data_IF_700287731973
#
_entry.id   IF_700287731973
#
_cell.length_a   1.000
_cell.length_b   1.000
_cell.length_c   1.000
_cell.angle_alpha   90.00
_cell.angle_beta   90.00
_cell.angle_gamma   90.00
#
_symmetry.space_group_name_H-M   'P 1'
#
loop_
_entity.id
_entity.type
_entity.pdbx_description
1 polymer ?
#
# COMPACT_ATOMS: atom_id res chain seq x y z
N UNK A 1 -16.75 8.03 -18.71
CA UNK A 1 -16.22 6.80 -18.99
C UNK A 1 -16.34 6.44 -16.99
N UNK A 2 -16.63 5.18 -16.69
CA UNK A 2 -16.66 4.54 -15.62
C UNK A 2 -15.50 4.25 -15.12
N UNK A 3 -15.95 4.82 -13.47
CA UNK A 3 -14.88 4.79 -12.78
C UNK A 3 -14.09 3.53 -12.63
N UNK A 4 -13.08 2.94 -12.38
CA UNK A 4 -12.46 1.88 -12.27
C UNK A 4 -12.47 1.40 -10.63
N UNK A 5 -12.60 -0.01 -10.35
CA UNK A 5 -13.40 -0.41 -9.44
C UNK A 5 -12.03 -1.22 -8.44
N UNK A 6 -11.66 -0.57 -7.66
CA UNK A 6 -10.32 -0.50 -6.70
C UNK A 6 -10.54 -1.39 -5.41
N UNK A 7 -9.39 -2.66 -4.74
CA UNK A 7 -9.91 -3.20 -3.83
C UNK A 7 -8.88 -2.97 -2.61
N UNK A 8 -8.85 -1.93 -1.59
CA UNK A 8 -7.70 -1.89 -0.82
C UNK A 8 -7.92 -2.64 0.18
N UNK A 9 -7.09 -3.41 0.63
CA UNK A 9 -6.57 -4.37 1.21
C UNK A 9 -5.96 -3.80 2.59
N UNK A 10 -6.31 -3.91 3.72
CA UNK A 10 -5.54 -3.84 5.10
C UNK A 10 -4.93 -4.52 5.45
N UNK A 11 -3.98 -4.50 5.74
CA UNK A 11 -2.76 -5.49 6.72
C UNK A 11 -2.31 -4.53 8.21
N UNK A 12 -2.39 -3.73 8.14
CA UNK A 12 -1.45 -2.67 9.23
C UNK A 12 -1.01 -1.67 8.73
N UNK A 13 0.12 -1.90 10.06
CA UNK A 13 1.72 -1.14 10.03
C UNK A 13 0.94 0.46 10.24
N UNK A 14 2.14 1.59 9.86
CA UNK A 14 2.13 3.07 10.40
C UNK A 14 1.20 3.68 9.99
N UNK A 15 0.33 3.17 8.89
CA UNK A 15 -0.51 4.05 7.97
C UNK A 15 -2.02 3.85 9.20
N UNK A 16 -2.26 3.17 9.58
CA UNK A 16 -3.45 2.90 10.47
C UNK A 16 -2.80 3.19 12.25
N UNK A 17 -2.01 3.35 12.43
CA UNK A 17 -1.13 3.71 13.98
C UNK A 17 -1.79 5.33 14.22
N UNK A 18 -1.61 5.65 15.33
CA UNK A 18 -1.74 7.08 15.99
C UNK A 18 -0.75 6.48 17.15
N UNK A 19 -0.03 8.13 17.01
CA UNK A 19 0.72 8.91 18.85
C UNK A 19 -0.30 9.18 19.34
N UNK A 20 0.35 9.58 20.76
CA UNK A 20 -0.37 10.69 21.56
C UNK A 20 -0.47 12.05 21.56
N UNK A 21 0.61 12.27 20.81
CA UNK A 21 0.33 13.68 20.47
C UNK A 21 0.94 13.83 18.69
N UNK A 22 0.86 14.83 17.88
CA UNK A 22 1.06 15.32 16.51
C UNK A 22 2.20 15.33 16.89
N UNK A 23 3.03 15.39 17.75
CA UNK A 23 4.86 15.53 17.29
C UNK A 23 5.50 13.98 17.45
N UNK A 24 4.59 12.94 17.83
CA UNK A 24 5.23 11.87 18.27
C UNK A 24 5.28 11.21 16.51
N UNK A 25 5.88 10.65 16.04
CA UNK A 25 7.04 10.53 14.90
C UNK A 25 7.96 8.72 15.31
N UNK A 26 7.66 8.58 16.23
CA UNK A 26 7.81 6.67 16.92
C UNK A 26 7.41 6.40 17.94
N UNK A 27 7.46 5.09 18.35
CA UNK A 27 6.64 4.32 19.29
C UNK A 27 5.50 4.56 19.68
N UNK A 28 4.56 4.52 18.38
CA UNK A 28 3.22 4.76 18.26
C UNK A 28 2.28 2.89 18.41
N UNK A 29 1.29 3.47 18.42
CA UNK A 29 -0.08 1.79 18.29
C UNK A 29 -0.61 1.69 17.29
N UNK A 30 -0.51 0.87 17.15
CA UNK A 30 -1.64 0.31 15.82
C UNK A 30 -2.93 0.26 15.99
N UNK A 31 -3.44 0.33 16.97
CA UNK A 31 -4.93 -0.01 17.78
C UNK A 31 -5.48 1.50 17.16
N UNK A 32 -6.83 1.02 16.89
CA UNK A 32 -7.95 2.14 16.95
C UNK A 32 -8.64 2.50 15.62
N UNK A 33 -7.50 2.19 14.49
CA UNK A 33 -8.05 2.44 13.21
C UNK A 33 -7.59 1.62 12.38
N UNK A 34 -8.33 0.97 11.24
CA UNK A 34 -8.28 0.39 10.16
C UNK A 34 -8.93 0.66 8.83
N UNK A 35 -8.45 0.16 7.92
CA UNK A 35 -7.93 0.56 6.63
C UNK A 35 -9.49 1.52 6.47
N UNK A 36 -10.33 1.71 6.71
CA UNK A 36 -11.71 2.12 6.27
C UNK A 36 -11.55 3.65 6.81
N UNK A 37 -10.77 3.76 8.09
CA UNK A 37 -10.64 4.89 8.64
C UNK A 37 -9.93 5.95 7.48
N UNK A 38 -8.86 4.97 7.32
CA UNK A 38 -7.68 6.24 6.61
C UNK A 38 -8.66 6.33 5.30
N UNK A 39 -9.05 5.05 4.15
CA UNK A 39 -10.46 5.66 3.41
C UNK A 39 -11.01 6.90 3.53
N UNK A 40 -11.61 7.13 4.50
CA UNK A 40 -12.84 7.82 5.04
C UNK A 40 -11.66 9.31 5.49
N UNK A 41 -10.52 9.66 5.70
CA UNK A 41 -9.86 10.38 5.86
C UNK A 41 -8.97 11.24 4.50
N UNK A 42 -9.82 10.34 3.76
CA UNK A 42 -8.49 10.59 1.77
C UNK A 42 -9.92 10.81 0.85
N UNK A 43 -11.44 11.78 1.07
CA UNK A 43 -12.27 11.77 0.24
C UNK A 43 -12.32 11.70 -1.47
N UNK A 44 -10.95 12.25 -1.70
CA UNK A 44 -10.54 12.54 -3.43
C UNK A 44 -10.28 11.46 -3.76
N UNK A 45 -9.97 10.12 -3.17
CA UNK A 45 -10.42 8.40 -3.92
C UNK A 45 -11.59 8.19 -4.52
N UNK A 46 -12.84 8.90 -3.98
CA UNK A 46 -13.83 8.78 -4.85
C UNK A 46 -14.05 9.29 -5.86
N UNK A 47 -13.17 10.27 -5.94
CA UNK A 47 -13.03 10.88 -7.23
C UNK A 47 -12.37 10.24 -8.91
N UNK A 48 -11.63 9.32 -8.18
CA UNK A 48 -10.59 8.56 -8.76
C UNK A 48 -11.55 7.12 -9.55
N UNK A 49 -11.87 6.28 -7.83
CA UNK A 49 -11.96 5.24 -7.86
C UNK A 49 -13.45 4.82 -7.42
N UNK A 50 -14.21 3.91 -7.77
CA UNK A 50 -14.98 2.88 -6.56
C UNK A 50 -14.08 2.21 -5.74
N UNK A 51 -14.15 2.34 -4.46
CA UNK A 51 -13.48 1.70 -3.90
C UNK A 51 -14.68 0.70 -2.56
N UNK A 52 -13.19 -0.33 -2.49
CA UNK A 52 -14.31 -1.41 -1.17
C UNK A 52 -12.98 -1.49 -0.66
N UNK A 53 -13.35 -2.00 0.80
CA UNK A 53 -12.59 -1.38 1.55
C UNK A 53 -12.16 -3.03 2.51
N UNK A 54 -10.96 -3.83 2.72
CA UNK A 54 -10.89 -5.20 3.11
C UNK A 54 -10.23 -5.27 4.05
N UNK A 55 -10.31 -4.78 5.67
CA UNK A 55 -9.60 -5.25 6.57
C UNK A 55 -9.42 -6.82 6.76
N UNK A 56 -8.46 -7.25 6.19
CA UNK A 56 -7.57 -8.51 6.24
C UNK A 56 -7.07 -8.94 7.66
N UNK A 57 -6.14 -7.95 7.62
CA UNK A 57 -5.15 -7.78 8.89
C UNK A 57 -4.77 -6.74 9.50
N UNK A 58 -4.52 -6.56 10.84
CA UNK A 58 -4.37 -5.03 11.56
C UNK A 58 -3.30 -5.87 12.09
N UNK A 59 -1.77 -5.89 11.83
CA UNK A 59 -0.59 -6.28 12.43
C UNK A 59 0.75 -5.45 11.82
N UNK A 60 1.93 -5.06 13.07
CA UNK A 60 2.70 -4.65 12.74
C UNK A 60 3.85 -5.17 11.32
N UNK A 61 4.25 -5.33 10.91
CA UNK A 61 4.77 -5.56 9.60
C UNK A 61 5.78 -6.71 9.81
N UNK A 62 6.52 -6.38 10.86
CA UNK A 62 7.90 -7.02 12.05
C UNK A 62 7.10 -8.20 12.25
N UNK A 63 5.92 -8.43 12.28
CA UNK A 63 5.25 -9.34 13.11
C UNK A 63 4.60 -10.44 12.14
N UNK A 64 4.50 -9.65 10.79
CA UNK A 64 4.23 -11.05 9.72
C UNK A 64 4.64 -12.01 9.35
N UNK A 65 3.58 -13.52 9.43
CA UNK A 65 4.19 -14.70 9.06
C UNK A 65 3.82 -15.45 7.50
N UNK A 66 4.45 -16.10 7.24
CA UNK A 66 4.28 -17.26 5.94
C UNK A 66 2.64 -17.30 6.12
N UNK A 67 1.85 -17.40 6.87
CA UNK A 67 0.56 -17.76 7.11
C UNK A 67 -0.45 -16.52 6.58
N UNK A 68 0.15 -15.30 7.23
CA UNK A 68 -0.36 -13.95 6.07
C UNK A 68 -0.09 -13.65 5.28
N UNK A 69 1.26 -14.22 4.42
CA UNK A 69 1.40 -13.94 3.26
C UNK A 69 0.55 -14.76 2.21
N UNK A 70 0.61 -16.15 2.63
CA UNK A 70 -0.54 -17.38 1.90
C UNK A 70 -1.79 -16.40 2.03
N UNK A 71 -2.49 -16.26 2.92
CA UNK A 71 -3.87 -15.49 3.20
C UNK A 71 -4.02 -14.47 2.12
N UNK A 72 -2.86 -13.31 2.03
CA UNK A 72 -3.61 -12.11 1.51
C UNK A 72 -3.37 -12.40 -0.04
N UNK A 73 -2.52 -13.42 -0.52
CA UNK A 73 -2.19 -14.08 -2.03
C UNK A 73 -3.20 -15.13 -2.14
N UNK A 74 -3.53 -15.77 -1.37
CA UNK A 74 -5.08 -16.58 -1.91
C UNK A 74 -6.27 -15.44 -1.86
N UNK A 75 -6.43 -14.44 -1.31
CA UNK A 75 -7.49 -13.53 -1.25
C UNK A 75 -7.30 -12.88 -2.28
N UNK A 76 -6.32 -12.20 -3.16
CA UNK A 76 -6.15 -11.84 -4.03
C UNK A 76 -6.22 -12.32 -5.47
N UNK A 77 -5.81 -13.39 -5.70
CA UNK A 77 -6.07 -14.65 -6.64
C UNK A 77 -7.34 -14.33 -6.48
N UNK A 78 -8.18 -15.03 -5.34
CA UNK A 78 -9.44 -15.56 -5.50
C UNK A 78 -10.32 -14.02 -6.21
N UNK A 79 -9.86 -12.91 -5.81
CA UNK A 79 -10.83 -11.66 -5.74
C UNK A 79 -10.38 -11.17 -7.46
N UNK A 80 -9.15 -11.41 -7.68
CA UNK A 80 -8.67 -10.96 -9.31
C UNK A 80 -9.70 -11.56 -10.53
N UNK A 81 -10.45 -12.98 -9.93
CA UNK A 81 -11.31 -13.62 -10.95
C UNK A 81 -12.73 -12.79 -11.23
N UNK A 82 -12.86 -12.18 -10.51
CA UNK A 82 -13.73 -10.79 -10.76
C UNK A 82 -13.43 -9.92 -11.63
N UNK A 83 -14.65 -9.94 -13.43
CA UNK A 83 -14.12 -9.03 -13.92
C UNK A 83 -13.97 -7.17 -13.52
N UNK A 84 -14.86 -7.55 -12.68
CA UNK A 84 -15.47 -5.62 -12.21
C UNK A 84 -14.26 -5.37 -11.88
N UNK A 85 -13.57 -5.76 -10.96
CA UNK A 85 -12.30 -5.82 -9.86
C UNK A 85 -11.22 -4.91 -11.04
N UNK A 86 -10.51 -3.77 -10.83
CA UNK A 86 -9.90 -3.23 -12.08
C UNK A 86 -8.20 -3.37 -11.35
N UNK A 87 -7.69 -3.31 -10.28
CA UNK A 87 -6.53 -3.25 -9.18
C UNK A 87 -6.80 -3.83 -7.84
N UNK A 88 -5.74 -3.47 -7.57
CA UNK A 88 -5.42 -3.81 -5.65
C UNK A 88 -4.65 -2.56 -4.78
N UNK A 89 -5.06 -2.75 -3.81
CA UNK A 89 -3.92 -1.53 -3.57
C UNK A 89 -3.53 -1.92 -2.10
N UNK A 90 -2.12 -2.35 -1.19
CA UNK A 90 -2.52 -3.07 -0.23
C UNK A 90 -1.63 -2.26 0.91
N UNK A 91 -2.48 -1.57 1.77
CA UNK A 91 -2.21 -0.65 3.26
C UNK A 91 -0.87 -1.78 3.91
N UNK A 92 0.23 -1.56 4.57
CA UNK A 92 1.66 -2.11 4.59
C UNK A 92 2.16 -1.66 5.80
N UNK A 93 2.76 -2.32 6.73
CA UNK A 93 4.08 -1.51 7.15
C UNK A 93 5.12 -1.22 6.86
N UNK A 94 5.90 -0.51 7.00
CA UNK A 94 7.43 -0.18 6.06
C UNK A 94 8.17 -1.10 6.26
N UNK A 95 8.41 -2.44 7.21
CA UNK A 95 9.36 -2.43 7.48
C UNK A 95 9.94 -4.04 6.94
N UNK A 96 8.79 -4.65 6.64
CA UNK A 96 8.62 -5.95 5.63
C UNK A 96 8.11 -5.45 4.35
N UNK A 97 8.11 -4.62 4.24
CA UNK A 97 6.82 -4.25 2.79
C UNK A 97 7.77 -4.93 1.56
N UNK A 98 8.95 -4.59 1.37
CA UNK A 98 9.87 -5.14 0.54
C UNK A 98 9.64 -7.10 0.07
N UNK A 99 9.82 -7.59 1.17
CA UNK A 99 9.70 -9.22 1.27
C UNK A 99 8.35 -9.21 0.92
N UNK A 100 6.96 -8.70 1.38
CA UNK A 100 6.17 -8.73 1.02
C UNK A 100 5.73 -8.38 -0.55
N UNK A 101 6.14 -7.46 -0.73
CA UNK A 101 6.04 -7.15 -2.49
C UNK A 101 6.39 -7.99 -3.21
N UNK A 102 7.58 -8.51 -2.74
CA UNK A 102 8.37 -9.90 -3.68
C UNK A 102 7.79 -11.03 -3.41
N UNK A 103 7.27 -11.53 -2.19
CA UNK A 103 6.62 -12.89 -2.31
C UNK A 103 5.29 -12.43 -3.51
N UNK A 104 4.67 -11.67 -3.24
CA UNK A 104 3.40 -11.86 -3.69
C UNK A 104 3.55 -11.55 -5.23
N UNK A 105 4.89 -10.83 -5.99
CA UNK A 105 5.28 -11.19 -6.89
C UNK A 105 5.60 -11.88 -7.68
N UNK A 106 5.92 -12.91 -7.19
CA UNK A 106 6.27 -14.00 -7.49
C UNK A 106 4.74 -15.72 -7.26
N UNK A 107 3.87 -15.00 -6.40
CA UNK A 107 2.57 -16.09 -6.47
C UNK A 107 1.50 -15.39 -6.41
N UNK A 108 1.49 -14.26 -6.97
CA UNK A 108 0.21 -13.81 -7.83
C UNK A 108 0.00 -14.37 -9.14
N UNK A 109 -1.13 -14.36 -9.55
CA UNK A 109 -1.53 -15.09 -11.17
C UNK A 109 -2.68 -14.26 -11.82
N UNK A 110 -2.09 -12.97 -11.23
CA UNK A 110 -2.99 -12.04 -11.94
C UNK A 110 -2.32 -10.86 -12.73
N UNK A 111 -2.68 -10.30 -14.07
CA UNK A 111 -1.75 -8.43 -14.45
C UNK A 111 -2.67 -7.52 -13.86
N UNK A 112 -3.64 -8.02 -13.26
CA UNK A 112 -4.22 -6.59 -12.71
C UNK A 112 -3.14 -5.96 -11.72
N UNK A 113 -3.35 -4.70 -11.30
CA UNK A 113 -2.58 -3.68 -11.03
C UNK A 113 -2.44 -3.77 -9.71
N UNK A 114 -1.56 -4.68 -8.97
CA UNK A 114 -1.16 -4.61 -7.24
C UNK A 114 -0.11 -4.07 -6.58
N UNK A 115 -0.48 -2.89 -5.51
CA UNK A 115 0.03 -1.93 -5.32
C UNK A 115 0.19 -2.01 -4.22
N UNK A 116 1.38 -2.24 -3.60
CA UNK A 116 1.49 -1.63 -1.54
C UNK A 116 2.01 -0.44 -1.41
N UNK A 117 1.27 0.06 -0.16
CA UNK A 117 2.04 1.50 0.09
C UNK A 117 1.83 1.55 1.60
N UNK A 118 2.17 2.54 2.49
CA UNK A 118 2.20 2.80 3.95
C UNK A 118 2.77 4.10 3.68
N UNK A 119 2.62 4.18 5.04
CA UNK A 119 3.42 5.40 5.83
C UNK A 119 4.77 5.49 6.77
N UNK A 120 5.23 6.35 6.97
CA UNK A 120 7.30 6.57 7.63
C UNK A 120 6.39 7.44 8.75
N UNK A 121 5.43 7.75 9.02
CA UNK A 121 4.78 8.69 10.00
C UNK A 121 2.94 8.35 9.87
N UNK A 122 2.23 8.44 11.68
CA UNK A 122 1.88 7.83 12.29
C UNK A 122 0.43 8.94 11.69
N UNK A 123 -0.97 8.34 11.75
CA UNK A 123 -1.79 9.70 11.04
C UNK A 123 -2.28 10.30 11.77
N UNK A 124 -1.74 10.45 12.82
CA UNK A 124 -2.28 11.82 14.00
C UNK A 124 -0.53 12.88 13.66
N UNK A 125 0.60 12.12 13.56
CA UNK A 125 1.70 13.08 13.32
C UNK A 125 1.34 14.18 11.92
N UNK A 126 2.03 15.30 12.79
CA UNK A 126 2.18 16.30 11.59
C UNK A 126 2.34 16.52 10.25
N UNK A 127 2.07 16.88 9.13
CA UNK A 127 2.50 15.93 8.12
C UNK A 127 2.75 14.66 7.97
N UNK A 128 1.74 13.95 8.45
CA UNK A 128 1.42 12.69 7.64
C UNK A 128 1.44 12.13 6.56
N UNK A 129 2.00 11.69 6.29
CA UNK A 129 2.31 10.88 4.44
C UNK A 129 1.06 9.92 4.16
N UNK A 130 0.73 9.16 5.36
CA UNK A 130 0.02 8.15 4.84
C UNK A 130 -1.40 8.36 3.88
N UNK A 131 -1.90 9.66 3.73
CA UNK A 131 -3.13 9.97 3.03
C UNK A 131 -2.68 10.31 1.26
N UNK A 132 -1.79 10.66 1.33
CA UNK A 132 -1.28 11.22 -0.21
C UNK A 132 -0.36 10.31 -0.78
N UNK A 133 0.23 9.27 0.25
CA UNK A 133 0.51 7.99 -0.11
C UNK A 133 -0.44 6.62 -0.78
N UNK A 134 -1.65 6.63 -0.04
CA UNK A 134 -2.83 6.59 -0.16
C UNK A 134 -3.50 6.66 -1.39
N UNK A 135 -3.17 7.66 -1.72
CA UNK A 135 -4.17 8.61 -2.87
C UNK A 135 -3.45 8.27 -4.32
N UNK A 136 -2.01 8.31 -3.99
CA UNK A 136 -1.26 8.13 -5.41
C UNK A 136 -1.41 6.36 -5.40
N UNK A 137 -1.14 5.52 -4.41
CA UNK A 137 -1.29 4.59 -4.22
C UNK A 137 -2.45 3.88 -5.48
N UNK A 138 -3.77 4.12 -4.92
CA UNK A 138 -4.97 4.42 -5.65
C UNK A 138 -5.27 4.74 -7.93
N UNK A 139 -4.37 6.15 -7.60
CA UNK A 139 -4.35 6.80 -8.45
C UNK A 139 -3.27 5.51 -9.72
N UNK A 140 -2.43 4.64 -9.42
CA UNK A 140 -1.51 4.24 -9.83
C UNK A 140 -2.13 3.14 -10.19
N UNK A 141 -3.09 2.20 -9.34
CA UNK A 141 -3.75 0.87 -9.11
C UNK A 141 -4.75 1.04 -10.28
N UNK A 142 -5.60 2.61 -10.49
CA UNK A 142 -6.34 2.87 -11.36
C UNK A 142 -5.71 2.94 -12.73
N UNK A 143 -4.60 2.92 -13.37
CA UNK A 143 -3.72 3.17 -14.48
C UNK A 143 -3.36 1.85 -14.88
N UNK A 144 -3.78 2.39 -16.66
CA UNK A 144 -3.69 0.94 -17.63
C UNK A 144 -2.30 0.78 -17.52
N UNK A 145 -1.30 1.60 -17.16
CA UNK A 145 0.25 1.49 -17.79
C UNK A 145 0.58 0.50 -16.13
N UNK A 146 0.19 0.74 -15.50
CA UNK A 146 0.34 -0.49 -13.94
C UNK A 146 0.49 -2.22 -14.47
N UNK A 147 -0.83 -2.12 -15.24
CA UNK A 147 -1.18 -3.41 -15.75
C UNK A 147 -0.03 -4.49 -15.87
N UNK A 148 0.58 -5.45 -15.75
CA UNK A 148 1.27 -6.17 -16.45
C UNK A 148 2.77 -6.19 -15.73
N UNK A 149 2.99 -4.91 -14.56
CA UNK A 149 4.03 -4.83 -14.43
C UNK A 149 4.69 -5.35 -12.86
N UNK A 150 3.85 -6.83 -12.66
CA UNK A 150 3.97 -7.09 -11.49
C UNK A 150 3.44 -6.43 -10.65
N UNK A 151 4.37 -6.64 -8.80
CA UNK A 151 3.70 -5.81 -7.41
C UNK A 151 4.67 -4.95 -8.03
N UNK A 152 3.84 -3.83 -7.45
CA UNK A 152 4.38 -2.21 -7.55
C UNK A 152 4.43 -2.10 -6.10
N UNK A 153 5.46 -1.11 -5.83
CA UNK A 153 5.43 -0.29 -3.94
C UNK A 153 5.53 1.20 -4.90
N UNK A 154 4.98 1.71 -3.62
CA UNK A 154 4.52 2.84 -4.31
C UNK A 154 4.40 4.14 -2.75
N UNK A 155 5.15 4.98 -2.43
CA UNK A 155 5.69 5.50 -1.53
C UNK A 155 6.19 6.96 -1.66
N UNK A 156 6.40 8.31 -1.28
CA UNK A 156 6.29 9.72 -1.47
C UNK A 156 6.34 9.78 -3.23
N UNK A 157 5.63 9.57 -3.56
CA UNK A 157 5.54 10.05 -5.01
C UNK A 157 6.35 9.05 -5.96
N UNK A 158 6.91 8.09 -5.58
CA UNK A 158 7.91 7.12 -6.17
C UNK A 158 7.28 5.98 -6.95
N UNK A 159 7.50 5.18 -7.48
CA UNK A 159 7.26 3.70 -7.93
C UNK A 159 8.07 3.00 -8.52
N UNK A 160 8.31 2.42 -7.24
CA UNK A 160 9.16 0.68 -7.58
C UNK A 160 8.57 -0.61 -7.72
N UNK A 161 9.59 -1.20 -8.70
CA UNK A 161 9.14 -2.40 -9.04
C UNK A 161 9.21 -3.73 -7.47
N UNK A 162 8.39 -4.73 -7.53
CA UNK A 162 9.03 -5.28 -6.00
C UNK A 162 10.05 -6.24 -6.07
N UNK A 163 11.08 -6.52 -7.09
CA UNK A 163 12.18 -6.99 -7.50
C UNK A 163 13.18 -6.54 -7.18
N UNK A 164 13.30 -5.21 -6.79
CA UNK A 164 14.16 -4.72 -6.39
C UNK A 164 14.10 -2.98 -5.47
N UNK A 165 12.65 -3.22 -5.19
CA UNK A 165 12.95 -1.93 -4.20
C UNK A 165 13.42 -2.47 -2.92
N UNK A 166 14.00 -2.18 -2.18
CA UNK A 166 14.31 -1.82 -0.87
C UNK A 166 14.54 -0.26 0.44
N UNK A 167 13.97 -0.66 1.11
CA UNK A 167 13.90 0.26 2.40
C UNK A 167 15.12 0.31 3.09
N UNK A 168 16.06 1.80 2.90
CA UNK A 168 17.08 2.60 3.46
C UNK A 168 17.33 2.76 4.48
N UNK A 169 16.38 3.56 4.92
CA UNK A 169 15.91 4.35 6.03
C UNK A 169 14.69 3.96 7.12
N UNK A 170 15.09 4.47 8.41
CA UNK A 170 14.06 4.02 9.44
C UNK A 170 13.41 5.03 9.55
N UNK A 171 13.61 5.92 9.36
CA UNK A 171 12.68 7.40 9.96
C UNK A 171 12.42 8.32 8.26
N UNK A 172 13.17 8.58 7.64
CA UNK A 172 12.67 9.66 6.33
C UNK A 172 11.43 8.82 5.68
N UNK A 173 10.73 9.85 5.13
CA UNK A 173 9.61 9.95 4.36
C UNK A 173 10.12 9.15 2.96
N UNK A 174 11.28 9.75 2.57
CA UNK A 174 12.25 8.71 1.11
C UNK A 174 13.06 7.76 1.44
N UNK A 175 12.34 7.09 1.84
CA UNK A 175 12.73 5.33 2.75
C UNK A 175 13.16 4.64 1.44
N UNK A 176 12.58 4.24 1.00
CA UNK A 176 12.46 3.10 -0.37
C UNK A 176 13.48 3.84 -1.63
N UNK A 177 13.91 3.00 -2.09
CA UNK A 177 14.78 3.05 -3.53
C UNK A 177 14.86 1.62 -4.00
N UNK A 178 15.53 2.23 -5.36
CA UNK A 178 15.94 0.75 -6.46
C UNK A 178 17.16 0.67 -6.49
N UNK A 179 17.89 0.07 -5.72
CA UNK A 179 19.54 0.24 -5.82
C UNK A 179 19.91 0.05 -7.51
N UNK A 180 19.30 -0.84 -8.25
CA UNK A 180 20.26 -1.61 -9.05
C UNK A 180 19.28 -1.03 -10.58
N UNK A 181 18.02 -0.54 -10.79
CA UNK A 181 17.19 -0.55 -11.59
C UNK A 181 16.77 1.07 -11.94
N UNK A 182 16.92 1.86 -10.88
CA UNK A 182 16.45 3.22 -10.46
C UNK A 182 14.64 3.06 -10.04
N UNK A 183 13.93 3.83 -9.63
CA UNK A 183 12.25 3.56 -9.91
C UNK A 183 11.79 3.22 -11.53
N UNK A 184 10.53 2.75 -11.52
CA UNK A 184 9.92 2.61 -12.71
C UNK A 184 8.99 3.93 -13.23
N UNK A 185 8.84 5.14 -12.13
CA UNK A 185 8.34 6.10 -12.46
C UNK A 185 8.04 6.94 -11.05
N UNK A 186 7.06 8.27 -11.37
CA UNK A 186 6.76 9.06 -10.25
C UNK A 186 5.44 9.29 -10.62
N UNK A 187 4.59 9.69 -9.59
CA UNK A 187 3.38 10.04 -9.64
C UNK A 187 3.53 11.61 -9.25
N UNK A 188 3.25 12.81 -10.25
CA UNK A 188 3.36 13.78 -9.83
C UNK A 188 1.93 14.66 -10.11
N UNK A 189 1.60 15.23 -9.27
CA UNK A 189 0.13 15.58 -8.32
C UNK A 189 -0.57 16.08 -9.66
#
# INVERSE_FOLDING_TARGET
>A
MTKPHIVIIGTGGTIVSSGTSGAQMTGYSIQGLDVRSIISAVPALAEIANIDALPLLNIGSSNIKLSDWLKLTCTINKLAEDPNIHGFVITHGTDTMEETAFFLNLTLKTEKPVVLTGSMRPATAISADGPLNLLNAVRLASSKQARGKGVLVSLNGQIHGARDVSKTNTVSVETFCSPSSGPLGYIIG
#
